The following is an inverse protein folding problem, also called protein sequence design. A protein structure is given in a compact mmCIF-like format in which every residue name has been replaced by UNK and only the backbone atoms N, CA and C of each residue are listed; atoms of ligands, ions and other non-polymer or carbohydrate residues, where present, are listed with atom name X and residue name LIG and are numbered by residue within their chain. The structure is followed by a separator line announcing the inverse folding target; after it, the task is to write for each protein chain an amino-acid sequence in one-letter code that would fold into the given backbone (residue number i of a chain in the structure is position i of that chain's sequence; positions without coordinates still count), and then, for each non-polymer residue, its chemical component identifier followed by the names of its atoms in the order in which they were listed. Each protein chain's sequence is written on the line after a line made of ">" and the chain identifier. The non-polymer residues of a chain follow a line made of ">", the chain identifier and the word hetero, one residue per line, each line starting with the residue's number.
data_IF_172834543831
#
_entry.id   IF_172834543831
#
_cell.length_a   1.000
_cell.length_b   1.000
_cell.length_c   1.000
_cell.angle_alpha   90.00
_cell.angle_beta   90.00
_cell.angle_gamma   90.00
#
_symmetry.space_group_name_H-M   'P 1'
#
loop_
_entity.id
_entity.type
_entity.pdbx_description
1 polymer ?
#
# COMPACT_ATOMS: atom_id res chain seq x y z
N UNK A 1 17.65 5.83 11.04
CA UNK A 1 17.10 5.62 11.74
C UNK A 1 17.61 3.89 11.51
N UNK A 2 17.65 2.93 13.00
CA UNK A 2 18.22 1.38 12.43
C UNK A 2 16.62 1.37 12.98
N UNK A 3 15.61 0.98 11.92
CA UNK A 3 14.10 0.01 11.51
C UNK A 3 14.66 -0.98 12.66
N UNK A 4 13.69 -1.81 13.28
CA UNK A 4 13.55 -3.24 13.73
C UNK A 4 12.41 -4.05 13.18
N UNK A 5 11.30 -3.19 12.70
CA UNK A 5 9.84 -3.46 12.38
C UNK A 5 9.83 -4.55 10.95
N UNK A 6 9.45 -5.66 11.17
CA UNK A 6 8.56 -6.28 9.71
C UNK A 6 7.74 -5.75 9.07
N UNK A 7 7.97 -4.84 7.40
CA UNK A 7 7.02 -4.48 7.10
C UNK A 7 6.55 -4.75 5.89
N UNK A 8 5.18 -4.95 5.47
CA UNK A 8 4.54 -5.72 4.44
C UNK A 8 3.37 -4.76 3.80
N UNK A 9 3.71 -4.36 2.64
CA UNK A 9 2.54 -3.72 1.71
C UNK A 9 1.08 -4.36 1.22
N UNK A 10 0.59 -3.87 1.37
CA UNK A 10 -0.43 -4.38 -0.02
C UNK A 10 -0.81 -3.45 -1.21
N UNK A 11 -0.74 -4.03 -2.40
CA UNK A 11 0.04 -2.79 -3.55
C UNK A 11 -1.24 -3.14 -4.78
N UNK A 12 -2.07 -2.68 -5.53
CA UNK A 12 -2.73 -2.71 -6.58
C UNK A 12 -4.11 -1.54 -6.61
N UNK A 13 -4.43 -2.26 -8.00
CA UNK A 13 -5.34 -1.06 -8.47
C UNK A 13 -6.66 -1.17 -7.14
N UNK A 14 -7.86 -0.15 -7.64
CA UNK A 14 -8.70 0.07 -6.82
C UNK A 14 -9.38 -1.55 -7.34
N UNK A 15 -10.62 -1.80 -5.63
CA UNK A 15 -11.31 -3.81 -6.67
C UNK A 15 -10.26 -4.94 -6.25
N UNK A 16 -8.74 -4.54 -6.40
CA UNK A 16 -8.40 -5.66 -6.55
C UNK A 16 -8.15 -6.66 -5.13
N UNK A 17 -8.73 -6.02 -3.79
CA UNK A 17 -8.98 -6.97 -2.38
C UNK A 17 -7.85 -6.74 -1.32
N UNK A 18 -6.91 -5.82 -1.57
CA UNK A 18 -6.05 -5.32 -1.30
C UNK A 18 -6.36 -5.34 0.44
N UNK A 19 -7.31 -4.48 0.72
CA UNK A 19 -7.83 -4.01 2.60
C UNK A 19 -8.63 -5.09 2.79
N UNK A 20 -9.14 -6.27 2.65
CA UNK A 20 -9.51 -6.91 2.31
C UNK A 20 -8.66 -8.20 2.81
N UNK A 21 -7.51 -8.32 2.36
CA UNK A 21 -6.10 -8.95 2.29
C UNK A 21 -5.60 -8.18 3.49
N UNK A 22 -5.07 -7.10 3.63
CA UNK A 22 -4.28 -6.43 4.45
C UNK A 22 -5.39 -6.88 6.56
N UNK A 23 -6.89 -6.69 6.13
CA UNK A 23 -7.25 -6.77 7.33
C UNK A 23 -7.54 -8.18 7.73
N UNK A 24 -7.40 -9.14 6.53
CA UNK A 24 -7.29 -11.00 7.04
C UNK A 24 -6.14 -11.02 7.76
N UNK A 25 -4.93 -10.68 7.01
CA UNK A 25 -3.79 -10.61 7.52
C UNK A 25 -3.40 -10.31 9.02
N UNK A 26 -3.67 -8.74 8.91
CA UNK A 26 -3.53 -8.44 10.76
C UNK A 26 -4.69 -9.33 11.65
N UNK A 27 -5.42 -9.84 11.42
CA UNK A 27 -6.34 -10.36 12.52
C UNK A 27 -5.73 -11.84 12.24
N UNK A 28 -4.76 -12.34 11.61
CA UNK A 28 -4.44 -13.22 12.02
C UNK A 28 -3.13 -13.21 12.68
N UNK A 29 -2.25 -12.69 11.91
CA UNK A 29 -1.25 -12.27 12.57
C UNK A 29 -1.31 -12.11 14.42
N UNK A 30 -2.43 -10.98 14.53
CA UNK A 30 -2.86 -10.45 15.69
C UNK A 30 -3.02 -11.61 16.74
N UNK A 31 -4.21 -12.40 16.11
CA UNK A 31 -4.36 -13.57 16.97
C UNK A 31 -3.54 -14.64 17.61
N UNK A 32 -2.42 -14.94 16.49
CA UNK A 32 -1.25 -16.20 16.86
C UNK A 32 0.03 -14.99 16.91
N UNK A 33 -0.05 -14.11 17.11
CA UNK A 33 1.30 -13.05 17.82
C UNK A 33 2.27 -14.15 18.44
N UNK A 34 1.74 -15.21 19.78
CA UNK A 34 2.47 -15.86 20.62
C UNK A 34 2.80 -17.02 19.93
N UNK A 35 2.72 -17.25 18.51
CA UNK A 35 3.56 -18.56 17.87
C UNK A 35 4.38 -18.35 16.83
N UNK A 36 4.86 -16.83 16.57
CA UNK A 36 5.69 -16.37 15.76
C UNK A 36 6.90 -16.13 16.40
N UNK A 37 7.97 -15.42 15.41
CA UNK A 37 9.13 -15.52 16.19
C UNK A 37 8.78 -14.29 17.57
N UNK A 38 9.59 -14.73 18.06
CA UNK A 38 9.65 -14.41 20.25
C UNK A 38 9.67 -12.41 19.57
N UNK A 39 10.98 -12.19 18.56
CA UNK A 39 11.05 -10.99 18.23
C UNK A 39 10.08 -9.91 18.24
N UNK A 40 8.84 -10.52 17.39
CA UNK A 40 8.12 -9.48 17.39
C UNK A 40 6.97 -9.22 18.74
N UNK A 41 6.35 -7.67 19.00
CA UNK A 41 5.88 -7.97 20.15
C UNK A 41 4.30 -7.27 20.03
N UNK A 42 4.22 -6.68 18.77
CA UNK A 42 2.94 -6.36 18.19
C UNK A 42 3.01 -6.18 16.56
N UNK A 43 1.59 -5.91 16.70
CA UNK A 43 1.02 -6.03 15.08
C UNK A 43 0.20 -4.82 14.76
N UNK A 44 0.78 -4.00 13.54
CA UNK A 44 -0.55 -2.84 13.42
C UNK A 44 -0.73 -2.61 12.37
N UNK A 45 -1.86 -2.13 11.46
CA UNK A 45 -2.16 -2.05 10.60
C UNK A 45 -2.58 -0.44 9.96
N UNK A 46 -1.41 -0.34 9.10
CA UNK A 46 -2.22 1.04 8.47
C UNK A 46 -2.75 1.58 7.48
N UNK A 47 -3.63 2.32 6.62
CA UNK A 47 -3.56 2.54 5.53
C UNK A 47 -3.48 4.15 4.78
N UNK A 48 -2.95 3.89 3.66
CA UNK A 48 -2.50 5.57 2.83
C UNK A 48 -3.18 5.62 1.78
N UNK A 49 -3.84 6.77 1.86
CA UNK A 49 -3.36 7.85 2.71
C UNK A 49 -4.59 7.91 4.39
N UNK A 50 -4.45 8.21 5.21
CA UNK A 50 -4.91 7.94 6.47
C UNK A 50 -3.93 7.66 7.64
N UNK A 51 -4.75 6.93 8.63
CA UNK A 51 -4.44 6.55 9.73
C UNK A 51 -3.82 7.39 10.82
N UNK A 52 -4.32 8.55 10.51
CA UNK A 52 -3.67 9.82 11.94
C UNK A 52 -4.35 10.54 11.24
N UNK A 53 -4.69 11.60 12.55
CA UNK A 53 -5.78 12.59 12.54
C UNK A 53 -5.73 13.46 10.90
N UNK A 54 -4.63 14.10 11.23
CA UNK A 54 -4.43 15.00 10.02
C UNK A 54 -4.47 13.93 8.84
N UNK A 55 -4.06 12.59 8.49
CA UNK A 55 -3.76 11.99 7.27
C UNK A 55 -5.26 11.88 7.05
N UNK A 56 -6.06 11.23 7.91
CA UNK A 56 -8.00 11.13 7.49
C UNK A 56 -8.50 12.65 6.88
N UNK A 57 -7.73 13.34 7.22
CA UNK A 57 -8.35 14.86 7.08
C UNK A 57 -7.84 15.43 5.23
N UNK A 58 -6.68 14.60 4.90
CA UNK A 58 -5.89 14.68 3.64
C UNK A 58 -6.38 13.80 2.62
N UNK A 59 -6.67 12.81 3.59
CA UNK A 59 -7.73 11.57 2.47
C UNK A 59 -9.28 11.97 2.12
N UNK A 60 -9.53 12.77 2.92
CA UNK A 60 -10.57 13.33 2.78
C UNK A 60 -10.97 14.84 2.06
N UNK A 61 -9.81 15.28 2.02
CA UNK A 61 -9.53 16.63 0.92
C UNK A 61 -8.94 15.72 -0.62
N UNK A 62 -8.46 14.92 -0.57
CA UNK A 62 -7.84 14.15 -1.88
C UNK A 62 -8.90 13.39 -2.54
N UNK A 63 -9.71 12.59 -1.70
CA UNK A 63 -10.67 11.75 -2.40
C UNK A 63 -11.96 12.71 -2.36
N UNK A 64 -12.67 13.17 -1.99
CA UNK A 64 -13.74 13.88 -1.77
C UNK A 64 -13.90 15.53 -2.04
N UNK A 65 -12.97 16.42 -2.13
CA UNK A 65 -13.09 17.85 -2.34
C UNK A 65 -12.19 18.16 -3.48
N UNK A 66 -11.25 17.83 -3.64
CA UNK A 66 -10.45 18.06 -4.84
C UNK A 66 -11.19 17.61 -6.07
N UNK A 67 -11.34 19.35 -6.53
CA UNK A 67 -11.76 18.74 -8.24
C UNK A 67 -11.11 17.94 -9.05
N UNK A 68 -11.13 17.61 -10.05
CA UNK A 68 -10.74 16.85 -11.05
C UNK A 68 -9.31 17.48 -11.29
N UNK A 69 -9.36 19.06 -11.30
CA UNK A 69 -8.65 19.91 -11.69
C UNK A 69 -7.15 20.18 -10.95
N UNK A 70 -7.35 19.83 -10.00
CA UNK A 70 -5.95 19.52 -8.81
C UNK A 70 -4.75 18.94 -9.66
N UNK A 71 -3.73 20.12 -9.31
CA UNK A 71 -2.71 20.15 -9.91
C UNK A 71 -1.51 18.43 -9.32
N UNK A 72 -1.10 17.73 -10.71
CA UNK A 72 -0.57 16.54 -10.06
C UNK A 72 0.24 16.85 -8.87
N UNK A 73 1.17 17.55 -9.69
CA UNK A 73 2.01 17.36 -7.94
C UNK A 73 1.57 18.13 -6.83
N UNK A 74 0.41 18.76 -6.51
CA UNK A 74 0.29 18.87 -5.36
C UNK A 74 -0.71 18.13 -4.84
N UNK A 75 -1.34 17.38 -6.01
CA UNK A 75 -1.83 16.04 -5.04
C UNK A 75 -0.55 14.63 -4.66
N UNK A 76 0.34 14.97 -5.24
CA UNK A 76 1.46 14.05 -4.75
C UNK A 76 1.89 14.74 -3.45
N UNK A 77 2.27 15.77 -3.31
CA UNK A 77 2.47 16.50 -1.72
C UNK A 77 1.80 16.42 -0.65
N UNK A 78 0.30 16.38 -0.89
CA UNK A 78 -0.34 16.02 0.04
C UNK A 78 -0.65 14.32 0.13
N UNK A 79 -0.62 13.26 -0.45
CA UNK A 79 -0.20 11.96 -0.39
C UNK A 79 1.37 12.36 0.86
N UNK A 80 2.07 12.81 -0.15
CA UNK A 80 3.80 12.39 0.73
C UNK A 80 3.62 13.38 2.34
N UNK A 81 2.38 14.57 2.35
CA UNK A 81 2.58 14.94 3.69
C UNK A 81 1.71 14.10 4.74
N UNK A 82 0.59 13.23 4.12
CA UNK A 82 -0.05 12.03 4.98
C UNK A 82 0.87 11.58 5.36
N UNK A 83 1.86 10.67 4.78
CA UNK A 83 2.86 9.74 4.70
C UNK A 83 3.60 9.76 6.01
N UNK A 84 4.56 11.63 5.73
CA UNK A 84 5.68 11.71 6.38
C UNK A 84 4.75 12.23 8.08
N UNK A 85 3.55 12.65 7.92
CA UNK A 85 2.91 13.02 9.17
C UNK A 85 2.98 11.41 9.97
N UNK A 86 2.49 10.56 9.51
CA UNK A 86 2.31 8.98 9.70
C UNK A 86 3.46 8.75 10.14
N UNK A 87 4.54 8.79 9.48
CA UNK A 87 5.62 8.29 10.20
C UNK A 87 6.31 8.84 11.28
N UNK A 88 6.34 10.23 11.35
CA UNK A 88 6.30 10.74 12.44
C UNK A 88 5.78 10.89 13.97
N UNK A 89 4.41 10.61 13.33
CA UNK A 89 3.71 10.40 14.71
C UNK A 89 3.67 8.79 15.12
N UNK A 90 4.38 7.89 14.36
CA UNK A 90 4.33 6.53 14.94
C UNK A 90 5.80 6.17 15.09
N UNK A 91 7.04 6.74 14.54
CA UNK A 91 8.23 6.23 14.95
C UNK A 91 8.68 5.59 16.05
N UNK A 92 7.97 5.40 17.45
CA UNK A 92 8.47 4.18 18.23
C UNK A 92 7.97 3.04 17.71
N UNK A 93 6.63 2.99 16.95
CA UNK A 93 6.56 1.46 16.07
C UNK A 93 7.29 0.80 15.16
N UNK A 94 8.00 1.48 14.67
CA UNK A 94 8.73 1.56 13.83
C UNK A 94 10.53 0.91 14.22
N UNK A 95 10.68 1.59 15.38
CA UNK A 95 12.08 1.37 15.86
C UNK A 95 11.95 -0.06 16.91
N UNK A 96 10.47 -0.35 17.32
CA UNK A 96 10.19 -1.83 17.55
C UNK A 96 10.61 -2.83 16.92
N UNK A 97 10.57 -3.87 17.76
CA UNK A 97 10.20 -5.52 16.51
C UNK A 97 9.06 -5.48 16.93
N UNK A 98 7.99 -5.17 15.79
CA UNK A 98 6.99 -5.08 15.47
C UNK A 98 6.27 -5.93 13.87
N UNK A 99 5.59 -6.00 13.54
CA UNK A 99 4.88 -5.94 12.21
C UNK A 99 3.93 -5.21 11.78
N UNK A 100 4.46 -4.72 10.77
CA UNK A 100 3.38 -3.33 10.26
C UNK A 100 3.23 -3.37 9.16
N UNK A 101 2.06 -3.62 8.53
CA UNK A 101 1.11 -3.59 8.07
C UNK A 101 0.76 -2.60 7.18
N UNK A 102 0.70 -2.25 5.66
CA UNK A 102 -0.13 -1.19 5.29
C UNK A 102 -0.79 -1.54 4.20
N UNK A 103 -1.63 -0.94 4.27
CA UNK A 103 -3.05 -0.78 2.73
C UNK A 103 -2.67 0.41 2.19
N UNK A 104 -1.92 -0.17 1.15
CA UNK A 104 -0.72 0.96 0.01
C UNK A 104 0.33 1.39 1.09
N UNK A 105 0.87 1.59 0.19
CA UNK A 105 2.26 2.25 0.54
C UNK A 105 3.79 3.12 -0.28
N UNK A 106 4.44 3.32 -1.03
CA UNK A 106 5.42 3.78 -1.11
C UNK A 106 5.47 3.18 -3.15
N UNK A 107 4.48 2.54 -2.86
CA UNK A 107 4.52 1.80 -4.49
C UNK A 107 4.01 2.40 -4.95
N UNK A 108 2.35 2.63 -4.34
CA UNK A 108 1.21 3.13 -5.04
C UNK A 108 1.48 4.86 -5.72
N UNK A 109 2.78 5.53 -5.00
CA UNK A 109 3.21 6.91 -5.47
C UNK A 109 3.81 6.58 -6.25
N UNK A 110 4.62 5.62 -6.62
CA UNK A 110 5.16 5.32 -7.99
C UNK A 110 4.35 5.07 -9.07
N UNK A 111 3.45 4.23 -8.96
CA UNK A 111 2.46 3.37 -9.83
C UNK A 111 1.65 4.90 -10.59
N UNK A 112 0.82 5.21 -9.39
CA UNK A 112 0.03 6.67 -9.39
C UNK A 112 -0.12 7.51 -9.84
N UNK A 113 0.87 8.25 -9.28
CA UNK A 113 1.91 9.83 -9.82
C UNK A 113 2.69 9.57 -10.65
N UNK A 114 3.94 8.36 -10.50
CA UNK A 114 4.56 8.40 -11.87
C UNK A 114 3.95 7.80 -12.96
N UNK A 115 3.54 6.23 -13.34
CA UNK A 115 2.99 5.81 -14.70
C UNK A 115 1.98 6.21 -14.91
N UNK A 116 1.10 6.41 -13.56
CA UNK A 116 -0.82 6.93 -14.10
C UNK A 116 -0.10 8.89 -14.61
N UNK A 117 0.19 9.49 -14.00
CA UNK A 117 -0.19 10.94 -14.00
C UNK A 117 1.49 11.78 -14.66
N UNK A 118 2.17 10.87 -15.01
CA UNK A 118 3.46 11.10 -15.67
C UNK A 118 4.70 11.98 -15.08
N UNK A 119 4.69 11.90 -13.53
CA UNK A 119 5.72 12.47 -13.15
C UNK A 119 6.96 11.97 -12.92
N UNK A 120 7.68 12.21 -12.86
CA UNK A 120 9.20 11.96 -13.04
C UNK A 120 8.98 10.95 -11.92
N UNK A 121 9.94 9.33 -12.26
CA UNK A 121 9.71 8.25 -10.98
C UNK A 121 10.75 8.43 -10.05
N UNK A 122 12.49 9.03 -10.37
CA UNK A 122 13.47 9.30 -10.05
C UNK A 122 13.35 10.06 -8.37
N UNK A 123 12.50 11.44 -9.03
CA UNK A 123 11.85 12.24 -8.22
C UNK A 123 10.98 11.66 -6.92
N UNK A 124 10.17 10.84 -7.34
CA UNK A 124 9.13 10.58 -6.70
C UNK A 124 9.94 8.94 -5.47
N UNK A 125 10.45 8.84 -6.06
CA UNK A 125 11.25 7.28 -5.01
C UNK A 125 12.42 8.28 -4.05
N UNK A 126 12.76 9.50 -4.17
CA UNK A 126 13.55 10.14 -3.41
C UNK A 126 12.51 10.78 -2.43
N UNK A 127 11.79 11.56 -2.86
CA UNK A 127 10.30 12.03 -2.15
C UNK A 127 9.70 10.83 -1.15
N UNK A 128 9.87 9.96 -1.79
CA UNK A 128 9.13 8.52 -0.52
C UNK A 128 10.07 8.42 0.08
N UNK A 129 11.27 7.97 0.16
CA UNK A 129 12.50 8.24 0.87
C UNK A 129 12.64 8.58 1.71
N UNK A 130 11.96 10.38 1.71
CA UNK A 130 12.65 11.14 2.27
C UNK A 130 11.20 11.61 3.65
N UNK A 131 9.65 10.86 2.65
CA UNK A 131 8.77 10.80 3.74
C UNK A 131 8.75 9.90 4.56
N UNK A 132 9.30 8.77 4.33
CA UNK A 132 9.18 7.69 5.21
C UNK A 132 10.90 7.32 6.41
N UNK A 133 11.95 8.33 6.09
CA UNK A 133 12.80 8.11 6.67
C UNK A 133 13.65 7.10 6.29
N UNK A 134 13.76 6.83 4.66
CA UNK A 134 14.53 6.04 4.15
C UNK A 134 13.97 4.32 4.55
N UNK A 135 12.44 4.10 4.93
CA UNK A 135 11.93 2.61 5.25
C UNK A 135 11.85 2.94 3.74
N UNK A 136 11.46 1.62 3.43
CA UNK A 136 11.11 0.57 2.21
C UNK A 136 10.35 -0.92 3.39
N UNK A 137 9.24 -1.49 2.92
CA UNK A 137 8.60 -2.83 2.66
C UNK A 137 9.74 -3.82 2.52
N UNK A 138 9.80 -4.50 3.54
CA UNK A 138 10.46 -6.04 3.14
C UNK A 138 9.63 -6.82 2.31
N UNK A 139 8.27 -6.86 2.63
CA UNK A 139 7.74 -7.68 1.63
C UNK A 139 6.33 -6.80 1.07
N UNK A 140 6.39 -6.84 -0.32
CA UNK A 140 5.08 -6.47 -0.72
C UNK A 140 3.99 -7.70 -1.05
N UNK A 141 3.11 -7.39 -1.19
CA UNK A 141 1.89 -8.08 -2.09
C UNK A 141 1.70 -7.21 -3.42
N UNK A 142 1.60 -8.01 -4.08
CA UNK A 142 0.86 -6.76 -5.24
C UNK A 142 -0.03 -7.85 -6.12
N UNK A 143 -1.64 -7.17 -5.53
CA UNK A 143 -3.14 -7.69 -6.03
C UNK A 143 -3.46 -7.58 -7.77
N UNK A 144 -2.40 -8.30 -8.26
CA UNK A 144 -2.73 -7.67 -10.09
C UNK A 144 -4.14 -8.73 -10.45
N UNK A 145 -5.23 -7.69 -10.90
CA UNK A 145 -6.66 -7.94 -11.51
C UNK A 145 -7.03 -7.59 -12.60
N UNK A 146 -7.42 -8.07 -13.49
CA UNK A 146 -8.00 -7.51 -14.75
C UNK A 146 -8.98 -6.02 -14.50
N UNK A 147 -8.73 -5.01 -15.59
CA UNK A 147 -9.24 -3.73 -15.69
C UNK A 147 -11.03 -4.09 -15.36
N UNK A 148 -11.22 -4.61 -16.12
CA UNK A 148 -12.75 -5.25 -15.84
C UNK A 148 -13.14 -5.64 -14.72
N UNK A 149 -12.66 -6.71 -14.04
CA UNK A 149 -13.00 -7.30 -12.89
C UNK A 149 -12.94 -6.09 -11.47
N UNK A 150 -12.04 -5.29 -11.81
CA UNK A 150 -11.47 -4.08 -10.62
C UNK A 150 -12.43 -3.55 -10.91
N UNK A 151 -13.28 -2.84 -11.91
CA UNK A 151 -14.67 -2.01 -12.38
C UNK A 151 -15.62 -2.49 -11.77
N UNK A 152 -15.90 -3.67 -11.61
CA UNK A 152 -16.77 -4.63 -11.51
C UNK A 152 -17.05 -4.55 -9.68
N UNK A 153 -16.15 -4.26 -9.20
CA UNK A 153 -16.12 -5.05 -7.73
C UNK A 153 -16.28 -2.92 -7.12
N UNK A 154 -16.12 -2.45 -7.91
CA UNK A 154 -16.35 -0.85 -7.42
C UNK A 154 -17.63 -0.34 -7.69
N UNK A 155 -18.36 -0.63 -8.58
CA UNK A 155 -19.34 0.12 -9.55
C UNK A 155 -20.20 -0.31 -8.63
N UNK A 156 -20.63 -0.75 -7.20
CA UNK A 156 -21.38 -0.20 -6.46
C UNK A 156 -21.39 0.37 -5.56
N UNK A 157 -20.07 1.03 -5.34
CA UNK A 157 -19.37 1.91 -4.18
C UNK A 157 -19.38 3.51 -4.82
N UNK A 158 -19.96 4.69 -3.90
CA UNK A 158 -19.95 5.90 -4.58
C UNK A 158 -18.61 5.85 -4.99
N UNK A 159 -17.89 6.79 -6.10
CA UNK A 159 -16.84 6.44 -6.83
C UNK A 159 -16.29 8.09 -5.76
N UNK A 160 -15.06 8.06 -5.46
CA UNK A 160 -14.21 9.10 -5.29
C UNK A 160 -13.62 9.98 -6.52
N UNK A 161 -12.91 10.32 -6.34
CA UNK A 161 -11.96 11.60 -7.37
C UNK A 161 -10.96 10.54 -8.19
N UNK A 162 -10.17 9.47 -7.77
CA UNK A 162 -9.55 8.65 -8.02
C UNK A 162 -10.24 7.50 -9.00
N UNK A 163 -10.79 7.04 -8.20
CA UNK A 163 -12.28 5.87 -8.92
C UNK A 163 -12.66 6.51 -10.31
N UNK A 164 -12.75 7.78 -10.40
CA UNK A 164 -13.53 8.47 -11.61
C UNK A 164 -12.69 8.62 -12.76
N UNK A 165 -11.70 8.38 -12.61
CA UNK A 165 -10.00 8.90 -13.54
C UNK A 165 -10.47 7.37 -14.96
N UNK A 166 -10.39 7.73 -15.87
CA UNK A 166 -10.33 7.37 -16.85
C UNK A 166 -9.96 5.25 -16.87
N UNK A 167 -10.07 4.67 -17.68
CA UNK A 167 -10.19 3.15 -18.01
C UNK A 167 -8.52 2.83 -18.25
N UNK A 168 -7.87 4.12 -19.23
CA UNK A 168 -6.72 4.26 -19.85
C UNK A 168 -5.89 4.75 -18.95
N UNK A 169 -5.85 5.59 -17.74
CA UNK A 169 -5.32 5.77 -16.31
C UNK A 169 -4.87 4.38 -15.28
N UNK A 170 -6.10 4.11 -15.52
CA UNK A 170 -5.52 2.43 -14.30
C UNK A 170 -5.37 1.75 -15.20
N UNK A 171 -5.32 1.53 -16.56
CA UNK A 171 -4.29 0.40 -17.50
C UNK A 171 -2.99 0.92 -17.26
N UNK A 172 -2.05 2.52 -17.23
CA UNK A 172 -1.01 2.85 -17.05
C UNK A 172 -0.89 2.45 -15.42
N UNK A 173 -1.85 2.97 -14.96
CA UNK A 173 -0.96 2.48 -12.96
C UNK A 173 -0.92 0.85 -12.68
N UNK A 174 -1.75 0.03 -13.39
CA UNK A 174 -1.66 -1.45 -12.96
C UNK A 174 -0.28 -1.84 -14.10
N UNK A 175 0.51 -1.25 -15.09
CA UNK A 175 1.48 -1.75 -15.40
C UNK A 175 2.21 -1.20 -15.00
N UNK A 176 2.38 0.41 -14.46
CA UNK A 176 2.80 0.83 -13.36
C UNK A 176 3.72 -0.51 -12.30
N UNK A 177 2.78 -0.60 -11.98
CA UNK A 177 3.06 -1.57 -10.75
C UNK A 177 3.70 -2.61 -11.35
N UNK A 178 3.13 -3.88 -13.07
CA UNK A 178 3.74 -4.95 -12.76
C UNK A 178 5.46 -4.65 -13.12
N UNK A 179 5.69 -3.03 -13.66
CA UNK A 179 7.04 -2.71 -14.19
C UNK A 179 7.64 -2.89 -12.64
N UNK A 180 7.15 -2.30 -11.39
CA UNK A 180 7.51 -1.91 -10.46
C UNK A 180 8.06 -3.32 -9.50
N UNK A 181 7.37 -4.35 -9.74
CA UNK A 181 7.21 -5.94 -9.12
C UNK A 181 8.38 -6.48 -9.88
N UNK A 182 8.85 -6.25 -11.31
CA UNK A 182 9.56 -6.38 -12.17
C UNK A 182 11.42 -6.00 -11.73
N UNK A 183 11.47 -4.79 -11.10
CA UNK A 183 13.07 -4.01 -10.63
C UNK A 183 12.87 -4.49 -8.92
N UNK A 184 11.91 -4.99 -8.34
CA UNK A 184 11.73 -4.73 -7.12
C UNK A 184 11.52 -6.27 -6.71
N UNK A 185 11.77 -7.31 -7.73
CA UNK A 185 11.41 -8.54 -7.34
C UNK A 185 12.03 -9.36 -6.05
N UNK A 186 12.67 -9.03 -5.51
CA UNK A 186 12.87 -9.88 -4.05
C UNK A 186 11.81 -9.01 -3.10
N UNK A 187 11.14 -8.33 -3.10
CA UNK A 187 10.58 -7.97 -2.14
C UNK A 187 8.66 -8.10 -2.67
N UNK A 188 8.58 -7.49 -3.94
CA UNK A 188 7.33 -7.84 -4.40
C UNK A 188 7.05 -9.27 -4.99
N UNK A 189 5.63 -9.74 -4.44
CA UNK A 189 5.15 -11.41 -4.60
C UNK A 189 4.01 -10.31 -5.48
N UNK A 190 3.61 -10.60 -6.93
CA UNK A 190 2.47 -10.88 -7.72
C UNK A 190 1.18 -11.55 -7.37
N UNK A 191 0.15 -11.69 -6.93
CA UNK A 191 -0.52 -12.42 -6.58
C UNK A 191 -1.96 -12.05 -7.55
N UNK A 192 -2.06 -13.53 -8.29
CA UNK A 192 -3.32 -13.35 -9.05
C UNK A 192 -4.93 -12.87 -8.43
N UNK A 193 -5.01 -11.34 -8.32
CA UNK A 193 -6.28 -11.07 -7.59
C UNK A 193 -7.35 -11.51 -8.26
N UNK A 194 -7.75 -12.17 -9.14
CA UNK A 194 -9.03 -12.42 -9.92
C UNK A 194 -9.16 -13.57 -9.62
N UNK A 195 -9.14 -14.23 -8.16
CA UNK A 195 -8.96 -15.42 -7.56
C UNK A 195 -9.83 -15.23 -6.57
N UNK A 196 -10.73 -16.28 -6.02
CA UNK A 196 -11.66 -15.80 -4.78
C UNK A 196 -10.28 -15.77 -3.70
N UNK A 197 -11.30 -14.42 -2.91
CA UNK A 197 -10.48 -13.74 -1.76
C UNK A 197 -9.95 -14.94 -1.06
N UNK A 198 -10.41 -16.10 -0.28
CA UNK A 198 -10.16 -16.90 0.54
C UNK A 198 -9.07 -18.03 -0.24
N UNK A 199 -8.66 -18.34 -1.02
CA UNK A 199 -7.34 -18.57 -2.15
C UNK A 199 -6.44 -17.77 -2.12
N UNK A 200 -6.76 -16.58 -2.52
CA UNK A 200 -6.05 -15.68 -2.29
C UNK A 200 -4.59 -15.05 -1.00
N UNK A 201 -6.07 -14.65 0.11
CA UNK A 201 -5.37 -14.77 1.38
C UNK A 201 -4.87 -16.38 2.00
N UNK A 202 -4.56 -17.05 2.01
CA UNK A 202 -4.21 -18.44 2.27
C UNK A 202 -2.90 -18.28 1.56
N UNK A 203 -2.88 -17.98 0.09
CA UNK A 203 -1.33 -18.02 -0.39
C UNK A 203 -0.66 -16.71 0.63
N UNK A 204 -1.42 -15.70 0.51
CA UNK A 204 -0.46 -14.31 0.64
C UNK A 204 -0.03 -14.73 2.44
N UNK A 205 -0.92 -15.56 3.52
CA UNK A 205 -0.72 -16.28 4.75
C UNK A 205 0.95 -16.84 4.57
N UNK A 206 0.48 -17.90 4.00
CA UNK A 206 1.96 -18.70 3.77
C UNK A 206 2.99 -17.90 3.67
N UNK A 207 3.43 -17.06 2.44
CA UNK A 207 4.21 -16.74 2.10
C UNK A 207 4.70 -15.79 3.40
N UNK A 208 3.31 -15.09 4.15
CA UNK A 208 3.89 -13.71 4.81
C UNK A 208 4.57 -14.79 5.83
N UNK A 209 4.22 -16.05 6.59
CA UNK A 209 4.71 -16.80 7.64
C UNK A 209 6.13 -17.35 7.24
N UNK A 210 6.04 -18.01 6.15
CA UNK A 210 7.61 -18.24 5.25
C UNK A 210 8.64 -16.87 5.52
N UNK A 211 8.58 -15.71 5.35
CA UNK A 211 9.59 -14.53 5.02
C UNK A 211 9.56 -14.37 6.75
N UNK A 212 8.77 -14.14 7.50
CA UNK A 212 8.45 -13.52 8.71
C UNK A 212 9.96 -15.06 9.58
N UNK A 213 9.96 -16.36 9.27
CA UNK A 213 10.57 -17.10 9.54
C UNK A 213 12.21 -16.93 9.26
N UNK A 214 11.77 -16.57 8.10
CA UNK A 214 14.00 -16.25 7.51
C UNK A 214 13.79 -14.46 7.84
N UNK A 215 13.06 -13.76 8.51
CA UNK A 215 13.71 -12.37 8.64
C UNK A 215 14.49 -12.22 10.52
#
# INVERSE_FOLDING_TARGET
>A
MHRKSFIISFEGIEGSGKSSCASLLFNFLKTNLSNLPKKFKNVFLFREPGSTALGENLRNLLLNFLTPSIHKKTMTFLFEASRSYLFEENKEIFLENNIVIFDRFIDSTIAYQGYGLGLDINFLEKLNLFATDNIEPDLTFLLDVDIKVSLERIKSKKKDNIENMSIEFFKKVRQGFLEISKKKKKRIIVIDGNRELKKVFEEIKNLTLQKIKES
#
